data_IF_237851413108
#
_entry.id   IF_237851413108
#
_cell.length_a   1.000
_cell.length_b   1.000
_cell.length_c   1.000
_cell.angle_alpha   90.00
_cell.angle_beta   90.00
_cell.angle_gamma   90.00
#
_symmetry.space_group_name_H-M   'P 1'
#
loop_
_entity.id
_entity.type
_entity.pdbx_description
1 polymer ?
#
# COMPACT_ATOMS: atom_id res chain seq x y z
N UNK A 1 -2.27 -7.33 -24.18
CA UNK A 1 -4.14 -6.90 -23.89
C UNK A 1 -4.32 -5.62 -23.54
N UNK A 2 -4.90 -4.60 -24.82
CA UNK A 2 -5.55 -3.36 -24.66
C UNK A 2 -5.93 -3.15 -22.94
N UNK A 3 -7.11 -4.52 -22.76
CA UNK A 3 -7.99 -4.23 -21.62
C UNK A 3 -7.01 -4.47 -20.48
N UNK A 4 -5.77 -5.53 -20.32
CA UNK A 4 -5.35 -5.15 -19.43
C UNK A 4 -4.60 -4.62 -18.99
N UNK A 5 -3.87 -3.64 -20.37
CA UNK A 5 -3.16 -2.28 -19.95
C UNK A 5 -3.88 -1.07 -19.27
N UNK A 6 -5.53 -0.89 -19.98
CA UNK A 6 -6.18 0.04 -19.38
C UNK A 6 -6.50 -0.94 -18.04
N UNK A 7 -7.01 -1.64 -17.36
CA UNK A 7 -7.45 -1.57 -16.11
C UNK A 7 -6.11 -1.90 -15.22
N UNK A 8 -4.83 -1.62 -15.75
CA UNK A 8 -3.76 -1.46 -14.83
C UNK A 8 -3.28 -0.30 -14.89
N UNK A 9 -3.26 0.41 -16.08
CA UNK A 9 -3.18 1.87 -16.18
C UNK A 9 -4.66 3.00 -15.06
N UNK A 10 -5.74 2.21 -15.01
CA UNK A 10 -7.06 3.24 -14.29
C UNK A 10 -6.78 2.24 -12.70
N UNK A 11 -6.07 1.43 -12.39
CA UNK A 11 -5.80 0.96 -11.17
C UNK A 11 -4.70 1.82 -10.93
N UNK A 12 -3.76 2.04 -11.40
CA UNK A 12 -2.51 2.64 -11.24
C UNK A 12 -2.80 4.32 -10.55
N UNK A 13 -3.31 4.87 -12.04
CA UNK A 13 -3.60 6.47 -11.48
C UNK A 13 -4.85 6.48 -10.36
N UNK A 14 -5.32 5.91 -9.77
CA UNK A 14 -6.71 5.56 -9.00
C UNK A 14 -5.95 5.89 -7.51
N UNK A 15 -5.19 4.57 -7.44
CA UNK A 15 -4.36 4.55 -6.29
C UNK A 15 -2.86 5.71 -6.07
N UNK A 16 -2.87 6.17 -7.47
CA UNK A 16 -2.02 7.70 -7.26
C UNK A 16 -2.44 8.23 -6.48
N UNK A 17 -3.49 8.89 -6.58
CA UNK A 17 -4.70 9.82 -6.54
C UNK A 17 -5.04 9.68 -5.16
N UNK A 18 -5.74 8.28 -4.84
CA UNK A 18 -6.24 8.09 -3.19
C UNK A 18 -5.44 7.85 -2.42
N UNK A 19 -4.16 6.96 -2.63
CA UNK A 19 -3.62 6.72 -1.37
C UNK A 19 -2.64 8.41 -1.02
N UNK A 20 -2.67 9.27 -2.16
CA UNK A 20 -1.90 10.79 -1.49
C UNK A 20 -3.13 11.69 -1.02
N UNK A 21 -4.27 11.61 -1.33
CA UNK A 21 -5.26 12.08 -0.05
C UNK A 21 -5.22 11.78 1.57
N UNK A 22 -4.86 10.27 2.01
CA UNK A 22 -4.65 9.61 3.26
C UNK A 22 -3.73 10.58 3.72
N UNK A 23 -2.49 10.42 3.02
CA UNK A 23 -0.95 11.10 3.63
C UNK A 23 -1.31 13.34 3.74
N UNK A 24 -2.42 13.46 3.18
CA UNK A 24 -2.46 14.87 4.16
C UNK A 24 -3.04 14.79 5.62
N UNK A 25 -3.99 14.21 5.94
CA UNK A 25 -4.38 14.09 7.21
C UNK A 25 -3.41 12.97 8.12
N UNK A 26 -2.47 12.35 7.82
CA UNK A 26 -1.87 11.16 8.83
C UNK A 26 -0.98 12.14 9.31
N UNK A 27 -0.79 11.85 10.50
CA UNK A 27 -0.27 12.71 11.78
C UNK A 27 1.26 11.89 12.01
N UNK A 28 1.59 9.87 11.55
CA UNK A 28 2.60 10.15 11.87
C UNK A 28 3.96 9.97 10.53
N UNK A 29 4.88 10.44 11.00
CA UNK A 29 5.86 10.93 10.13
C UNK A 29 6.30 10.07 9.13
N UNK A 30 6.15 8.31 9.86
CA UNK A 30 6.20 6.99 8.72
C UNK A 30 5.25 6.90 8.15
N UNK A 31 3.79 7.47 8.38
CA UNK A 31 3.13 6.86 7.57
C UNK A 31 2.83 7.65 6.54
N UNK A 32 3.04 8.73 6.49
CA UNK A 32 2.81 9.93 5.49
C UNK A 32 4.10 9.81 4.71
N UNK A 33 4.88 8.90 4.56
CA UNK A 33 5.76 8.74 4.00
C UNK A 33 5.24 7.24 3.27
N UNK A 34 5.00 6.28 4.05
CA UNK A 34 4.41 5.17 3.34
C UNK A 34 3.11 5.59 2.45
N UNK A 35 2.50 6.33 2.22
CA UNK A 35 1.26 6.71 1.87
C UNK A 35 1.83 7.13 0.23
N UNK A 36 2.47 8.32 0.67
CA UNK A 36 3.43 8.65 -0.64
C UNK A 36 3.74 7.57 -1.51
N UNK A 37 4.86 6.53 -0.77
CA UNK A 37 4.85 5.61 -1.44
C UNK A 37 4.40 4.82 -2.03
N UNK A 38 3.02 4.44 -1.69
CA UNK A 38 1.62 3.64 -2.05
C UNK A 38 1.57 4.34 -3.22
N UNK A 39 1.28 5.89 -3.38
CA UNK A 39 1.07 7.09 -4.50
C UNK A 39 1.88 7.02 -5.77
N UNK A 40 3.40 7.34 -5.30
CA UNK A 40 4.43 6.83 -6.29
C UNK A 40 4.24 5.68 -7.07
N UNK A 41 4.52 4.66 -6.64
CA UNK A 41 3.84 3.56 -7.09
C UNK A 41 2.78 3.33 -7.76
N UNK A 42 1.42 3.67 -7.31
CA UNK A 42 0.66 3.99 -8.43
C UNK A 42 0.75 4.84 -9.82
N UNK A 43 1.19 6.00 -9.80
CA UNK A 43 2.74 6.50 -10.82
C UNK A 43 2.67 5.14 -12.06
N UNK A 44 3.70 4.36 -11.25
CA UNK A 44 4.64 3.65 -11.98
C UNK A 44 3.72 2.46 -12.61
N UNK A 45 2.58 1.98 -11.86
CA UNK A 45 1.86 1.09 -12.36
C UNK A 45 0.77 1.64 -12.98
N UNK A 46 0.66 3.01 -13.18
CA UNK A 46 -0.18 3.76 -14.59
C UNK A 46 0.51 3.96 -15.52
N UNK A 47 2.14 4.46 -15.52
CA UNK A 47 3.02 4.17 -16.58
C UNK A 47 3.53 3.02 -17.09
N UNK A 48 2.82 1.58 -16.66
CA UNK A 48 3.01 0.23 -17.04
C UNK A 48 1.96 0.81 -18.03
N UNK A 49 1.04 0.51 -17.32
CA UNK A 49 -0.64 0.47 -18.26
C UNK A 49 -0.71 1.31 -19.67
N UNK A 50 0.40 2.65 -19.26
CA UNK A 50 0.36 3.23 -21.08
C UNK A 50 1.57 2.56 -21.37
N UNK A 51 1.86 1.58 -21.74
CA UNK A 51 3.30 1.03 -22.13
C UNK A 51 3.96 1.69 -21.85
N UNK A 52 4.80 2.40 -20.79
CA UNK A 52 5.86 3.29 -20.79
C UNK A 52 6.67 2.64 -19.66
N UNK A 53 6.98 1.20 -20.04
CA UNK A 53 7.88 0.56 -18.95
C UNK A 53 8.88 1.08 -18.50
N UNK A 54 9.74 2.19 -19.48
CA UNK A 54 11.15 2.22 -19.07
C UNK A 54 10.94 3.36 -17.89
N UNK A 55 9.83 4.47 -18.42
CA UNK A 55 9.11 5.89 -17.69
C UNK A 55 9.30 4.97 -16.16
N UNK A 56 8.39 3.94 -16.07
CA UNK A 56 7.66 2.96 -14.70
C UNK A 56 9.33 2.86 -14.10
N UNK A 57 10.44 2.55 -14.57
CA UNK A 57 11.35 1.56 -14.73
C UNK A 57 12.35 2.94 -14.02
N UNK A 58 12.40 3.95 -14.74
CA UNK A 58 13.12 5.47 -14.86
C UNK A 58 12.49 5.70 -13.43
N UNK A 59 11.42 5.70 -12.79
CA UNK A 59 11.37 6.42 -11.84
C UNK A 59 11.23 5.88 -10.35
N UNK A 60 11.15 4.53 -10.64
CA UNK A 60 11.23 3.28 -9.42
C UNK A 60 12.96 3.22 -9.10
N UNK A 61 13.79 3.80 -9.91
CA UNK A 61 14.83 4.19 -9.57
C UNK A 61 15.08 5.30 -8.75
N UNK A 62 14.77 6.45 -9.45
CA UNK A 62 14.82 7.69 -9.14
C UNK A 62 13.90 7.50 -7.16
N UNK A 63 12.89 6.94 -7.56
CA UNK A 63 12.02 6.67 -6.30
C UNK A 63 12.88 5.35 -5.07
N UNK A 64 13.59 4.63 -5.32
CA UNK A 64 14.34 3.83 -4.50
C UNK A 64 15.54 4.88 -3.86
N UNK A 65 15.64 6.01 -4.73
CA UNK A 65 16.96 6.69 -3.67
C UNK A 65 16.19 7.62 -2.64
N UNK A 66 15.33 8.55 -3.09
CA UNK A 66 14.41 9.45 -2.41
C UNK A 66 13.95 9.62 -1.59
N UNK A 67 13.39 8.41 -1.83
CA UNK A 67 12.24 7.34 -0.16
C UNK A 67 13.27 6.98 0.80
N UNK A 68 14.58 6.15 0.69
CA UNK A 68 15.31 6.10 1.10
C UNK A 68 15.86 7.08 1.98
N UNK A 69 15.89 8.35 1.42
CA UNK A 69 16.72 9.31 2.13
C UNK A 69 15.28 10.17 3.27
N UNK A 70 14.16 9.84 2.81
CA UNK A 70 13.45 10.23 3.20
C UNK A 70 12.66 9.86 4.64
N UNK A 71 12.55 8.41 5.01
CA UNK A 71 12.54 7.25 5.77
C UNK A 71 13.70 7.37 6.55
N UNK A 72 14.64 7.61 6.37
CA UNK A 72 16.27 7.47 6.69
C UNK A 72 16.35 8.96 7.44
N UNK A 73 15.71 9.68 7.07
CA UNK A 73 15.52 11.44 7.58
C UNK A 73 14.74 11.49 9.00
N UNK A 74 13.35 10.57 8.24
CA UNK A 74 12.42 10.72 9.34
C UNK A 74 12.81 9.57 10.54
N UNK A 75 13.86 8.74 10.13
CA UNK A 75 14.08 7.97 11.17
C UNK A 75 15.15 8.61 12.01
N UNK A 76 16.15 9.27 11.70
CA UNK A 76 16.90 10.51 12.42
C UNK A 76 15.94 10.97 12.91
N UNK A 77 15.17 12.00 12.78
CA UNK A 77 13.95 12.90 13.51
C UNK A 77 13.36 11.70 14.85
N UNK A 78 13.26 10.81 14.27
CA UNK A 78 12.55 9.78 15.57
C UNK A 78 13.40 9.38 16.74
N UNK A 79 14.25 9.33 16.25
CA UNK A 79 15.74 8.99 17.64
C UNK A 79 16.05 10.38 18.24
N UNK A 80 15.68 11.24 17.74
CA UNK A 80 16.05 12.65 18.32
C UNK A 80 14.65 12.72 18.87
N UNK A 81 13.65 12.58 18.68
CA UNK A 81 12.47 12.89 19.64
C UNK A 81 12.14 11.42 20.50
N UNK A 82 12.85 10.80 21.03
CA UNK A 82 12.98 9.89 21.49
C UNK A 82 12.00 8.66 21.66
N UNK A 83 11.75 8.35 20.07
CA UNK A 83 10.86 7.46 19.30
C UNK A 83 9.91 7.96 19.13
N UNK A 84 9.17 9.20 19.82
CA UNK A 84 7.73 10.08 19.04
C UNK A 84 8.09 10.20 17.57
N UNK A 85 6.54 9.26 16.79
CA UNK A 85 6.38 9.23 15.36
C UNK A 85 5.23 10.70 15.09
N UNK A 86 4.73 11.01 16.59
CA UNK A 86 3.63 11.81 16.24
C UNK A 86 4.39 13.29 15.68
N UNK A 87 3.91 13.60 14.41
CA UNK A 87 4.59 15.22 13.77
C UNK A 87 3.68 16.36 14.62
N UNK A 88 2.89 15.95 15.66
CA UNK A 88 1.85 17.11 16.46
C UNK A 88 2.89 17.28 17.52
N UNK A 89 3.66 16.36 17.62
CA UNK A 89 4.49 17.06 19.14
C UNK A 89 6.17 17.50 18.49
N UNK A 90 6.57 17.37 17.51
CA UNK A 90 7.56 17.82 16.57
C UNK A 90 7.17 19.44 16.49
N UNK A 91 8.30 20.09 15.80
CA UNK A 91 8.64 21.44 15.58
C UNK A 91 9.44 21.90 15.59
N UNK A 92 10.19 22.83 14.98
CA UNK A 92 11.70 23.56 15.00
C UNK A 92 12.71 22.58 14.88
N UNK A 93 12.77 21.43 14.18
CA UNK A 93 14.06 20.64 14.47
C UNK A 93 15.24 20.94 13.68
N UNK A 94 15.00 21.79 12.93
CA UNK A 94 16.14 22.25 11.66
C UNK A 94 17.19 23.24 12.64
N UNK A 95 16.78 23.45 14.10
CA UNK A 95 17.84 24.27 14.57
C UNK A 95 19.04 23.07 15.13
N UNK A 96 18.55 21.61 15.49
CA UNK A 96 19.36 20.97 16.00
C UNK A 96 20.01 20.03 15.09
N UNK A 97 18.96 20.15 14.01
CA UNK A 97 19.17 18.39 13.21
C UNK A 97 19.61 19.50 11.59
N UNK A 98 20.59 20.14 10.95
CA UNK A 98 20.58 21.12 9.46
C UNK A 98 21.11 19.39 9.27
N UNK A 99 21.42 18.98 8.66
CA UNK A 99 21.88 17.82 7.79
C UNK A 99 20.61 16.77 7.64
N UNK A 100 20.04 16.61 8.68
CA UNK A 100 19.11 16.02 8.48
C UNK A 100 17.92 16.87 7.96
N UNK A 101 17.84 17.80 8.39
CA UNK A 101 16.75 19.33 7.93
C UNK A 101 16.57 19.22 6.13
N UNK A 102 17.99 19.58 5.60
CA UNK A 102 18.79 20.02 4.46
C UNK A 102 18.08 18.35 3.39
N UNK A 103 19.01 17.18 4.13
CA UNK A 103 18.95 15.56 3.42
C UNK A 103 16.79 15.57 2.87
N UNK A 104 16.26 15.96 4.34
CA UNK A 104 14.85 15.88 4.28
C UNK A 104 14.26 16.26 2.82
N UNK A 105 14.57 17.98 2.59
CA UNK A 105 14.22 19.52 2.08
C UNK A 105 14.57 18.36 0.90
N UNK A 106 15.65 17.81 0.33
CA UNK A 106 16.26 17.79 -1.18
C UNK A 106 15.06 15.85 -1.34
N UNK A 107 15.53 15.19 -0.81
CA UNK A 107 14.38 14.41 -0.91
C UNK A 107 12.72 14.39 -1.25
N UNK A 108 12.60 15.68 -0.51
CA UNK A 108 11.21 16.37 -0.77
C UNK A 108 10.83 16.73 -1.51
N UNK A 109 11.87 17.51 -2.48
CA UNK A 109 12.00 18.21 -3.81
C UNK A 109 11.91 17.51 -5.13
N UNK A 110 13.02 16.20 -4.42
CA UNK A 110 13.32 15.28 -5.69
C UNK A 110 11.76 14.81 -5.61
N UNK A 111 10.71 14.10 -4.78
CA UNK A 111 9.41 13.29 -4.59
C UNK A 111 8.52 14.45 -5.31
N UNK A 112 8.61 15.40 -5.00
CA UNK A 112 7.62 16.65 -5.69
C UNK A 112 7.56 16.49 -7.16
N UNK A 113 8.91 15.94 -7.59
CA UNK A 113 9.36 16.24 -9.18
C UNK A 113 9.79 18.27 -9.06
N UNK A 114 10.23 18.79 -8.28
CA UNK A 114 11.05 20.31 -8.41
C UNK A 114 12.14 19.98 -9.68
N UNK A 115 12.01 21.21 -10.29
CA UNK A 115 12.91 21.28 -11.82
C UNK A 115 14.49 21.22 -11.15
N UNK A 116 14.97 20.01 -12.26
CA UNK A 116 16.49 19.60 -11.66
C UNK A 116 16.95 18.85 -11.00
N UNK A 117 15.43 18.61 -9.94
CA UNK A 117 15.73 16.95 -9.03
C UNK A 117 15.38 15.64 -9.98
N UNK A 118 15.64 14.73 -9.50
CA UNK A 118 15.59 13.34 -10.11
C UNK A 118 14.23 12.80 -10.56
N UNK A 119 13.33 13.43 -9.33
CA UNK A 119 12.00 12.54 -9.67
C UNK A 119 10.97 14.10 -10.43
N UNK A 120 11.41 14.51 -11.01
CA UNK A 120 11.17 15.88 -11.87
C UNK A 120 11.21 15.16 -13.32
N UNK A 121 12.22 15.11 -13.61
CA UNK A 121 12.52 13.99 -15.12
C UNK A 121 11.55 12.82 -14.93
N UNK A 122 11.82 11.59 -13.91
CA UNK A 122 11.30 10.41 -13.95
C UNK A 122 9.94 10.90 -13.82
N UNK A 123 8.93 11.83 -12.69
CA UNK A 123 7.51 11.61 -12.64
C UNK A 123 6.92 12.63 -14.11
N UNK A 124 7.26 13.59 -14.51
CA UNK A 124 6.64 14.30 -15.55
C UNK A 124 6.73 13.21 -17.17
N UNK A 125 7.77 12.66 -17.23
CA UNK A 125 8.13 11.53 -18.06
C UNK A 125 7.01 10.50 -18.28
N UNK A 126 6.14 10.45 -17.26
CA UNK A 126 5.46 9.54 -16.71
C UNK A 126 3.91 10.10 -17.31
N UNK A 127 3.67 11.11 -16.70
CA UNK A 127 2.59 12.05 -16.94
C UNK A 127 2.15 12.26 -18.49
N UNK A 128 3.52 12.61 -18.81
CA UNK A 128 3.29 12.91 -20.10
C UNK A 128 2.69 11.50 -21.20
N UNK A 129 3.87 10.46 -20.81
CA UNK A 129 3.39 9.66 -21.60
C UNK A 129 1.85 8.65 -20.86
N UNK A 130 1.28 8.88 -20.21
CA UNK A 130 0.11 9.05 -20.11
C UNK A 130 -0.71 9.22 -20.66
N UNK A 131 -0.39 10.72 -21.13
CA UNK A 131 -1.27 11.64 -21.50
C UNK A 131 -1.11 11.31 -23.23
N UNK A 132 -0.13 11.17 -23.49
CA UNK A 132 -0.24 10.71 -25.06
C UNK A 132 -0.72 9.93 -25.78
N UNK A 133 -1.12 8.76 -24.42
CA UNK A 133 -1.60 7.19 -24.68
C UNK A 133 -2.60 7.13 -24.97
N UNK A 134 -2.88 6.36 -26.01
CA UNK A 134 -4.66 6.00 -26.41
C UNK A 134 -5.35 5.14 -25.90
N UNK A 135 -4.87 4.26 -24.84
CA UNK A 135 -5.49 3.44 -24.23
C UNK A 135 -6.70 3.83 -23.71
N UNK A 136 -7.93 3.14 -23.51
CA UNK A 136 -8.96 3.30 -23.00
C UNK A 136 -8.70 3.66 -21.60
N UNK A 137 -9.28 4.99 -20.95
CA UNK A 137 -8.81 5.05 -19.22
C UNK A 137 -7.57 6.00 -19.11
N UNK A 138 -6.64 6.91 -20.41
CA UNK A 138 -5.88 7.62 -20.65
C UNK A 138 -5.71 8.72 -19.85
N UNK A 139 -7.25 9.65 -20.38
CA UNK A 139 -7.43 10.93 -20.04
C UNK A 139 -7.47 10.65 -18.33
N UNK A 140 -8.57 9.83 -17.92
CA UNK A 140 -8.85 9.94 -16.51
C UNK A 140 -7.40 9.59 -16.06
N UNK A 141 -6.39 8.89 -16.37
CA UNK A 141 -5.68 8.47 -15.81
C UNK A 141 -4.47 9.63 -15.33
N UNK A 142 -4.05 10.46 -16.58
CA UNK A 142 -3.33 11.29 -16.91
C UNK A 142 -4.00 12.99 -16.21
N UNK A 143 -5.24 13.14 -15.71
CA UNK A 143 -5.63 13.62 -15.13
C UNK A 143 -5.56 13.61 -13.44
N UNK A 144 -5.75 12.39 -13.25
CA UNK A 144 -5.42 11.94 -11.81
C UNK A 144 -3.83 11.99 -11.08
N UNK A 145 -2.97 11.88 -12.31
CA UNK A 145 -1.88 12.11 -11.63
C UNK A 145 -1.00 13.52 -11.84
N UNK A 146 -1.81 14.01 -12.74
CA UNK A 146 -1.76 15.42 -12.68
C UNK A 146 -1.98 16.27 -11.51
N UNK A 147 -3.40 16.15 -11.28
CA UNK A 147 -3.87 16.70 -9.28
C UNK A 147 -3.27 15.57 -8.58
N UNK A 148 -3.10 15.21 -8.63
CA UNK A 148 -1.75 13.97 -7.51
C UNK A 148 -0.43 14.81 -7.38
N UNK A 149 -0.33 15.66 -8.38
CA UNK A 149 1.24 16.07 -7.92
C UNK A 149 0.64 17.23 -6.94
N UNK A 150 -0.08 18.00 -7.05
CA UNK A 150 -0.94 19.35 -5.94
C UNK A 150 -0.68 18.38 -4.95
N UNK A 151 -1.42 17.16 -4.62
CA UNK A 151 -1.44 16.62 -3.66
C UNK A 151 -0.19 15.88 -3.03
N UNK A 152 1.01 15.45 -3.75
CA UNK A 152 1.91 15.23 -3.41
C UNK A 152 3.39 16.01 -2.57
N UNK A 153 2.61 17.28 -3.57
CA UNK A 153 3.70 18.58 -2.89
C UNK A 153 2.88 18.86 -1.55
N UNK A 154 1.79 19.07 -1.30
CA UNK A 154 1.03 19.55 -0.43
C UNK A 154 0.98 18.64 0.88
N UNK A 155 1.09 17.07 1.26
CA UNK A 155 1.33 16.77 2.11
C UNK A 155 2.67 16.65 2.26
N UNK A 156 3.91 16.31 1.51
CA UNK A 156 5.23 16.57 1.54
C UNK A 156 5.65 18.12 2.33
N UNK A 157 5.26 19.05 1.51
CA UNK A 157 5.35 20.18 2.58
C UNK A 157 4.72 20.58 3.54
N UNK A 158 4.04 20.14 4.02
CA UNK A 158 2.89 19.91 5.16
C UNK A 158 3.72 18.90 6.02
N UNK A 159 4.62 17.46 6.32
CA UNK A 159 5.23 17.35 6.80
C UNK A 159 6.43 17.87 7.16
N UNK A 160 7.31 18.79 6.17
CA UNK A 160 8.51 19.33 6.38
C UNK A 160 8.57 20.47 7.27
N UNK A 161 7.09 21.44 6.77
CA UNK A 161 7.08 22.48 7.72
C UNK A 161 6.74 22.22 9.16
N UNK A 162 5.67 21.26 9.28
CA UNK A 162 5.04 20.64 10.60
C UNK A 162 6.35 20.22 11.43
N UNK A 163 7.72 19.32 10.99
CA UNK A 163 8.11 18.56 11.44
C UNK A 163 9.61 19.36 11.66
N UNK A 164 9.85 20.70 10.96
CA UNK A 164 11.35 21.51 11.37
C UNK A 164 10.74 22.60 10.97
N UNK A 165 10.20 23.46 10.59
CA UNK A 165 9.76 25.01 11.17
C UNK A 165 8.49 25.26 11.89
N UNK A 166 7.76 24.27 12.45
CA UNK A 166 7.00 24.37 13.51
C UNK A 166 7.62 25.24 14.74
N UNK A 167 6.90 25.66 16.02
CA UNK A 167 7.14 26.13 16.67
C UNK A 167 7.96 25.42 18.24
N UNK A 168 8.42 24.51 18.15
CA UNK A 168 9.56 23.79 18.68
C UNK A 168 8.98 22.31 18.92
N UNK A 169 9.96 21.73 19.79
CA UNK A 169 9.03 19.53 20.28
C UNK A 169 8.13 20.33 21.53
N UNK A 170 7.19 19.88 21.98
CA UNK A 170 6.72 19.85 22.87
C UNK A 170 6.92 19.77 24.00
N UNK A 171 7.34 18.29 23.81
CA UNK A 171 8.26 17.45 25.64
C UNK A 171 9.67 19.23 25.49
N UNK A 172 9.87 19.45 26.63
CA UNK A 172 11.01 19.98 27.43
C UNK A 172 12.38 19.25 27.07
N UNK A 173 12.41 17.87 27.57
CA UNK A 173 13.17 17.15 27.55
C UNK A 173 13.75 16.56 26.49
N UNK A 174 12.98 16.01 25.49
CA UNK A 174 13.15 16.37 24.00
C UNK A 174 13.90 17.09 23.51
N UNK A 175 13.92 18.62 23.97
CA UNK A 175 14.75 19.77 23.58
C UNK A 175 16.37 19.89 23.98
N UNK A 176 16.40 19.08 25.14
CA UNK A 176 17.71 19.27 25.68
C UNK A 176 18.89 18.06 24.58
N UNK A 177 18.38 17.05 24.47
CA UNK A 177 19.24 16.09 23.95
C UNK A 177 18.85 16.05 22.65
N UNK A 178 17.83 16.96 21.62
CA UNK A 178 17.83 16.44 19.87
C UNK A 178 18.77 17.46 19.51
N UNK A 179 19.82 16.45 18.93
CA UNK A 179 21.07 16.55 18.17
C UNK A 179 21.12 15.93 16.97
N UNK A 180 21.93 16.00 16.31
CA UNK A 180 22.33 15.19 14.64
C UNK A 180 22.47 13.73 15.01
N UNK A 181 22.06 12.38 14.32
CA UNK A 181 22.37 11.25 14.51
C UNK A 181 23.69 11.23 14.71
N UNK A 182 24.91 9.80 15.29
CA UNK A 182 25.58 9.82 14.53
C UNK A 182 25.57 8.96 13.19
N UNK A 183 27.34 9.67 12.93
CA UNK A 183 27.99 9.49 11.57
C UNK A 183 27.38 8.02 11.03
N UNK A 184 26.81 6.97 11.56
CA UNK A 184 26.23 6.08 11.01
C UNK A 184 24.68 6.02 10.09
N UNK A 185 24.17 6.73 10.82
CA UNK A 185 22.70 7.47 9.95
C UNK A 185 23.01 8.97 8.98
N UNK A 186 23.69 9.07 9.31
CA UNK A 186 24.18 10.87 8.23
C UNK A 186 25.05 11.13 7.40
N UNK A 187 25.90 10.00 7.34
CA UNK A 187 27.24 9.21 6.39
C UNK A 187 25.34 8.69 4.97
N UNK A 188 24.97 7.82 5.45
CA UNK A 188 24.22 7.62 4.22
C UNK A 188 22.82 8.78 4.01
N UNK A 189 22.53 9.37 4.70
CA UNK A 189 21.66 10.44 4.57
C UNK A 189 22.19 11.81 2.95
N UNK A 190 23.57 11.66 3.34
CA UNK A 190 24.21 12.58 2.40
C UNK A 190 24.46 11.84 1.28
N UNK A 191 24.87 10.77 1.16
CA UNK A 191 25.29 9.69 0.06
C UNK A 191 23.80 9.00 -0.71
N UNK A 192 22.74 9.62 0.04
CA UNK A 192 21.38 9.26 -0.84
C UNK A 192 20.68 10.14 -1.21
N UNK A 193 20.77 11.55 -0.97
CA UNK A 193 21.02 12.93 -1.18
C UNK A 193 21.29 13.14 -3.07
N UNK A 194 22.18 13.14 -2.96
CA UNK A 194 23.77 13.14 -4.37
C UNK A 194 22.70 12.43 -5.60
N UNK A 195 22.35 10.90 -5.55
CA UNK A 195 21.37 10.51 -6.79
C UNK A 195 20.25 11.18 -6.89
N UNK A 196 19.55 11.55 -5.59
CA UNK A 196 18.34 12.32 -5.50
C UNK A 196 18.16 13.48 -6.21
N UNK A 197 18.96 14.36 -6.13
CA UNK A 197 19.23 15.57 -6.95
C UNK A 197 19.55 14.98 -8.51
N UNK A 198 20.66 14.31 -8.60
CA UNK A 198 21.65 14.25 -9.87
C UNK A 198 21.38 13.28 -10.87
N UNK A 199 20.87 11.91 -10.37
CA UNK A 199 20.74 10.72 -11.25
C UNK A 199 20.11 10.87 -12.33
N UNK A 200 18.95 11.86 -12.39
CA UNK A 200 17.91 12.30 -13.10
C UNK A 200 18.46 12.71 -14.84
N UNK A 201 19.51 13.67 -14.50
CA UNK A 201 20.26 14.56 -15.39
C UNK A 201 21.24 13.29 -16.07
N UNK A 202 21.55 12.36 -15.92
CA UNK A 202 22.54 11.48 -16.58
C UNK A 202 22.22 9.88 -17.00
N UNK A 203 20.40 10.20 -16.45
CA UNK A 203 20.13 8.46 -16.97
C UNK A 203 18.71 8.97 -17.91
N UNK A 204 18.28 9.72 -17.39
CA UNK A 204 16.46 10.11 -18.47
C UNK A 204 17.22 9.74 -20.04
N UNK A 205 18.25 10.31 -20.18
CA UNK A 205 18.42 9.85 -21.75
C UNK A 205 19.09 8.40 -22.24
N UNK A 206 20.17 7.78 -21.49
CA UNK A 206 19.91 6.49 -21.61
C UNK A 206 18.71 6.18 -21.58
N UNK A 207 17.90 5.85 -20.53
CA UNK A 207 17.20 5.08 -19.88
C UNK A 207 15.76 5.21 -20.77
N UNK A 208 15.41 6.06 -21.29
CA UNK A 208 14.11 6.52 -21.96
C UNK A 208 14.25 6.62 -23.44
N UNK A 209 15.28 7.58 -23.57
CA UNK A 209 15.42 7.05 -25.38
C UNK A 209 16.88 6.51 -25.83
N UNK A 210 17.09 6.15 -25.09
CA UNK A 210 18.08 5.50 -25.51
C UNK A 210 18.28 3.81 -25.48
N UNK A 211 19.21 2.98 -25.83
CA UNK A 211 19.61 1.72 -26.02
C UNK A 211 19.83 0.60 -24.62
N UNK A 212 19.70 1.09 -23.64
CA UNK A 212 19.09 0.80 -22.06
C UNK A 212 18.98 -0.43 -22.49
N UNK A 213 17.37 -0.17 -22.84
CA UNK A 213 16.19 -1.70 -22.45
C UNK A 213 16.31 -2.55 -23.61
N UNK A 214 17.10 -1.68 -24.90
CA UNK A 214 17.09 -2.38 -25.93
C UNK A 214 17.13 -4.07 -25.24
N UNK A 215 15.70 -5.13 -26.26
CA UNK A 215 16.13 -6.13 -26.43
C UNK A 215 15.49 -6.58 -24.90
N UNK A 216 15.05 -6.21 -23.84
CA UNK A 216 14.65 -7.08 -22.77
C UNK A 216 13.14 -6.12 -22.56
N UNK A 217 13.05 -4.49 -23.09
CA UNK A 217 11.41 -4.25 -23.41
C UNK A 217 10.89 -4.96 -24.26
N UNK A 218 9.89 -5.19 -24.31
CA UNK A 218 8.72 -4.89 -25.78
C UNK A 218 8.13 -4.38 -25.63
N UNK A 219 7.69 -3.56 -26.61
CA UNK A 219 7.05 -2.15 -26.94
C UNK A 219 5.89 -2.41 -28.16
N UNK A 220 4.45 -2.42 -28.18
CA UNK A 220 4.07 -3.08 -29.79
C UNK A 220 4.01 -1.26 -29.83
N UNK A 221 4.39 -1.26 -31.47
CA UNK A 221 4.50 0.06 -32.23
C UNK A 221 2.91 0.96 -32.06
N UNK A 222 1.98 -0.20 -31.52
CA UNK A 222 0.73 0.77 -31.56
C UNK A 222 0.56 1.76 -30.38
N UNK A 223 1.26 1.84 -29.22
CA UNK A 223 1.17 2.06 -27.97
C UNK A 223 2.43 2.31 -27.63
N UNK A 224 3.55 2.96 -28.64
CA UNK A 224 5.22 3.08 -27.96
C UNK A 224 5.23 5.27 -27.63
N UNK A 225 4.30 5.42 -26.50
CA UNK A 225 4.03 6.79 -26.19
C UNK A 225 5.57 7.23 -25.49
N UNK A 226 6.45 6.59 -25.33
CA UNK A 226 8.46 7.08 -24.94
C UNK A 226 8.91 7.43 -26.46
N UNK A 227 8.62 6.74 -27.60
CA UNK A 227 9.04 6.95 -28.98
C UNK A 227 8.78 8.65 -29.19
N UNK A 228 6.77 8.68 -29.15
CA UNK A 228 6.70 9.64 -29.86
C UNK A 228 7.00 11.28 -28.66
N UNK A 229 7.00 10.68 -27.27
CA UNK A 229 7.77 11.75 -26.82
C UNK A 229 9.15 12.19 -27.57
N UNK A 230 10.03 11.09 -27.22
CA UNK A 230 11.47 11.20 -27.92
C UNK A 230 11.55 11.99 -29.14
N UNK A 231 10.55 12.02 -29.61
CA UNK A 231 10.74 13.16 -31.16
C UNK A 231 10.94 13.97 -30.42
N UNK A 232 9.91 14.84 -29.81
CA UNK A 232 10.32 16.05 -28.76
C UNK A 232 11.20 16.23 -28.07
N UNK A 233 12.28 15.13 -27.40
CA UNK A 233 12.95 15.57 -26.46
C UNK A 233 14.31 16.12 -27.65
N UNK A 234 14.96 17.32 -26.86
CA UNK A 234 16.15 17.71 -26.84
C UNK A 234 17.70 17.69 -26.31
N UNK A 235 17.23 17.54 -25.15
CA UNK A 235 18.02 17.86 -24.22
C UNK A 235 17.30 17.86 -22.55
N UNK A 236 18.00 17.74 -21.54
CA UNK A 236 17.87 17.77 -20.30
C UNK A 236 17.31 19.19 -20.01
N UNK A 237 17.81 20.41 -20.26
CA UNK A 237 17.36 21.63 -20.06
C UNK A 237 15.69 21.87 -20.64
N UNK A 238 16.11 21.56 -21.70
CA UNK A 238 14.97 21.60 -23.04
C UNK A 238 13.09 20.50 -22.05
N UNK A 239 13.71 19.59 -21.68
CA UNK A 239 12.65 18.96 -20.45
C UNK A 239 11.87 20.08 -19.50
N UNK A 240 13.40 20.04 -18.84
CA UNK A 240 12.91 20.97 -17.80
C UNK A 240 11.98 22.44 -18.16
N UNK A 241 12.77 23.35 -19.21
CA UNK A 241 11.74 24.09 -19.50
C UNK A 241 10.45 23.93 -20.16
N UNK A 242 10.29 22.96 -20.75
CA UNK A 242 8.75 22.33 -21.08
C UNK A 242 8.06 22.26 -20.03
N UNK A 243 8.50 21.37 -19.08
CA UNK A 243 7.55 20.59 -17.91
C UNK A 243 7.24 22.39 -16.84
N UNK A 244 8.37 23.34 -16.54
CA UNK A 244 8.27 24.22 -15.82
C UNK A 244 6.71 25.52 -16.12
N UNK A 245 6.77 24.85 -17.51
CA UNK A 245 5.68 25.82 -18.21
C UNK A 245 4.74 25.18 -18.26
N UNK A 246 4.63 23.35 -17.75
CA UNK A 246 3.11 22.53 -17.91
C UNK A 246 2.51 22.87 -16.82
N UNK A 247 1.52 22.45 -16.54
CA UNK A 247 -0.02 22.15 -15.56
C UNK A 247 0.64 21.79 -13.86
N UNK A 248 1.72 20.56 -14.54
CA UNK A 248 2.03 19.71 -13.41
C UNK A 248 3.05 20.83 -12.33
N UNK A 249 3.88 21.17 -13.08
CA UNK A 249 4.85 21.95 -12.17
C UNK A 249 4.16 23.24 -11.39
N UNK A 250 2.97 24.00 -11.89
CA UNK A 250 2.11 24.91 -11.48
C UNK A 250 1.03 24.36 -10.30
N UNK A 251 0.59 23.38 -10.30
CA UNK A 251 0.31 22.91 -9.35
C UNK A 251 1.12 22.07 -8.46
N UNK A 252 2.45 21.53 -8.66
CA UNK A 252 3.54 21.27 -7.46
C UNK A 252 3.80 22.77 -6.42
N UNK A 253 3.93 23.65 -7.02
CA UNK A 253 3.68 24.81 -6.50
C UNK A 253 2.96 25.22 -5.71
N UNK A 254 1.68 25.61 -5.94
CA UNK A 254 0.15 25.61 -5.22
C UNK A 254 0.23 24.82 -4.12
N UNK A 255 0.70 23.36 -4.01
CA UNK A 255 0.29 22.32 -3.29
C UNK A 255 1.34 22.61 -2.22
N UNK A 256 2.93 23.11 -2.35
CA UNK A 256 3.64 23.89 -1.85
C UNK A 256 3.21 24.96 -1.10
N UNK A 257 2.91 25.88 -1.90
CA UNK A 257 2.16 27.58 -1.02
C UNK A 257 1.12 27.11 -0.15
N UNK A 258 -0.35 26.53 -0.31
CA UNK A 258 -0.93 25.86 0.18
C UNK A 258 -0.93 25.47 1.81
N UNK A 259 0.62 24.61 1.71
CA UNK A 259 0.62 24.13 3.11
C UNK A 259 1.47 25.18 3.24
N UNK A 260 2.63 25.65 3.27
CA UNK A 260 2.93 27.09 3.79
C UNK A 260 2.07 27.82 4.36
N UNK A 261 0.83 28.32 3.63
CA UNK A 261 0.26 29.10 4.49
C UNK A 261 -0.32 28.39 5.08
N UNK A 262 -1.04 27.37 5.18
CA UNK A 262 -1.86 26.59 6.12
C UNK A 262 -1.32 26.33 7.20
N UNK A 263 -0.16 25.19 6.97
CA UNK A 263 0.41 25.01 8.36
C UNK A 263 1.43 25.95 8.76
N UNK A 264 2.25 26.81 8.12
CA UNK A 264 3.16 27.98 8.55
C UNK A 264 2.71 28.86 9.26
N UNK A 265 1.89 29.45 8.17
CA UNK A 265 1.21 30.87 8.70
C UNK A 265 -0.07 31.20 9.46
N UNK A 266 -1.25 29.96 8.98
CA UNK A 266 -1.90 30.30 9.62
C UNK A 266 -2.92 28.42 9.57
N UNK A 267 -2.14 28.09 10.92
CA UNK A 267 -2.62 26.63 11.37
C UNK A 267 -3.97 26.60 11.79
N UNK A 268 -4.62 27.56 12.33
CA UNK A 268 -6.44 27.77 12.68
C UNK A 268 -7.25 27.41 11.36
N UNK A 269 -6.70 27.73 10.16
CA UNK A 269 -7.78 26.80 8.92
C UNK A 269 -7.84 25.13 8.96
N UNK A 270 -6.34 24.97 9.17
CA UNK A 270 -6.25 23.11 9.44
C UNK A 270 -7.62 22.48 10.42
N UNK A 271 -7.29 23.50 11.44
CA UNK A 271 -8.26 23.05 12.30
C UNK A 271 -9.73 23.51 12.18
N UNK A 272 -9.94 24.92 11.85
CA UNK A 272 -11.17 25.03 10.93
C UNK A 272 -11.75 23.63 9.92
N UNK A 273 -11.04 23.54 9.06
CA UNK A 273 -11.36 21.86 7.86
C UNK A 273 -11.97 21.17 8.41
N UNK A 274 -10.79 20.80 9.41
CA UNK A 274 -10.75 19.13 9.93
C UNK A 274 -12.69 19.42 10.98
N UNK A 275 -12.72 20.51 11.83
CA UNK A 275 -14.47 20.12 12.38
C UNK A 275 -15.69 20.73 11.27
N UNK A 276 -15.43 21.30 10.07
CA UNK A 276 -16.01 21.82 9.18
C UNK A 276 -16.44 20.47 8.05
N UNK A 277 -15.51 19.66 7.80
CA UNK A 277 -15.46 18.96 7.19
C UNK A 277 -14.88 17.16 7.89
N UNK A 278 -15.85 17.37 9.10
CA UNK A 278 -15.22 15.79 9.81
C UNK A 278 -15.33 14.83 9.32
N UNK A 279 -16.73 14.37 8.26
CA UNK A 279 -17.00 13.71 7.89
C UNK A 279 -16.25 13.01 6.57
N UNK A 280 -15.19 13.86 5.86
CA UNK A 280 -14.32 13.73 4.94
C UNK A 280 -13.02 13.47 6.02
N UNK A 281 -12.71 14.20 6.48
CA UNK A 281 -11.66 13.86 7.72
C UNK A 281 -11.58 12.13 8.06
N UNK A 282 -12.88 11.75 8.85
CA UNK A 282 -13.33 10.15 9.09
C UNK A 282 -13.10 9.54 8.05
N UNK A 283 -13.63 9.81 6.62
CA UNK A 283 -13.28 9.01 5.62
C UNK A 283 -12.20 8.44 5.53
N UNK A 284 -11.40 9.41 5.52
CA UNK A 284 -9.86 9.58 5.16
C UNK A 284 -8.92 8.82 6.29
N UNK A 285 -9.43 8.93 7.32
CA UNK A 285 -8.91 8.39 8.60
C UNK A 285 -9.32 6.57 8.83
N UNK A 286 -10.37 6.46 7.93
CA UNK A 286 -10.75 5.05 8.09
C UNK A 286 -9.78 4.38 6.71
N UNK A 287 -9.35 5.27 5.91
CA UNK A 287 -9.04 5.12 4.45
C UNK A 287 -9.83 4.51 3.85
N UNK A 288 -11.03 4.82 3.13
CA UNK A 288 -12.06 4.80 2.99
C UNK A 288 -13.14 3.98 3.17
N UNK A 289 -12.49 2.76 4.34
CA UNK A 289 -13.24 1.79 4.67
C UNK A 289 -12.35 0.33 4.29
N UNK A 290 -11.57 0.61 4.04
CA UNK A 290 -10.76 -0.60 3.25
C UNK A 290 -10.70 -1.55 4.12
N UNK A 291 -9.59 -1.59 5.06
CA UNK A 291 -9.28 -2.19 6.26
C UNK A 291 -10.40 -3.18 6.96
N UNK A 292 -11.57 -1.84 7.32
CA UNK A 292 -12.57 -2.78 7.59
C UNK A 292 -13.34 -3.77 7.08
N UNK A 293 -13.50 -3.06 5.78
CA UNK A 293 -14.17 -4.37 4.88
C UNK A 293 -13.13 -5.87 4.62
N UNK A 294 -11.62 -5.11 4.67
CA UNK A 294 -11.54 -6.81 4.67
C UNK A 294 -11.47 -7.67 6.10
N UNK A 295 -11.29 -7.04 7.15
CA UNK A 295 -11.33 -7.42 8.50
C UNK A 295 -12.73 -8.19 8.05
N UNK A 296 -14.21 -7.32 7.90
CA UNK A 296 -15.38 -7.93 7.73
C UNK A 296 -15.29 -9.23 6.98
N UNK A 297 -14.94 -8.89 5.35
CA UNK A 297 -15.25 -10.27 4.54
C UNK A 297 -14.20 -11.27 4.67
N UNK A 298 -13.03 -10.91 4.50
CA UNK A 298 -11.98 -11.71 4.19
C UNK A 298 -12.08 -12.54 5.53
N UNK A 299 -11.03 -11.71 6.96
CA UNK A 299 -10.87 -11.94 7.79
C UNK A 299 -11.76 -12.93 8.53
N UNK A 300 -13.40 -12.09 8.89
CA UNK A 300 -14.13 -12.42 9.62
C UNK A 300 -14.99 -13.74 8.70
N UNK A 301 -15.28 -13.89 7.36
CA UNK A 301 -15.61 -14.84 6.17
C UNK A 301 -15.29 -15.79 6.42
N UNK A 302 -13.39 -15.91 6.65
CA UNK A 302 -12.82 -17.20 6.99
C UNK A 302 -13.39 -17.80 8.06
N UNK A 303 -12.97 -17.24 9.67
CA UNK A 303 -13.31 -17.61 10.73
C UNK A 303 -14.79 -18.33 10.59
N UNK A 304 -16.03 -17.33 10.16
CA UNK A 304 -17.30 -18.24 9.94
C UNK A 304 -16.81 -19.61 9.15
N UNK A 305 -16.52 -19.21 8.09
CA UNK A 305 -16.67 -20.74 7.74
C UNK A 305 -15.49 -21.99 8.37
N UNK A 306 -14.41 -21.37 9.00
CA UNK A 306 -13.76 -22.41 9.83
C UNK A 306 -14.99 -22.59 10.95
N UNK A 307 -15.15 -22.14 11.79
CA UNK A 307 -16.47 -22.85 12.84
C UNK A 307 -17.57 -23.25 12.35
N UNK A 308 -18.11 -22.99 10.95
CA UNK A 308 -19.24 -24.18 10.20
C UNK A 308 -18.76 -25.33 9.99
N UNK A 309 -17.67 -25.47 9.43
CA UNK A 309 -16.50 -26.80 8.99
C UNK A 309 -16.20 -27.28 10.61
N UNK A 310 -15.69 -27.03 11.70
CA UNK A 310 -15.71 -27.70 12.72
C UNK A 310 -16.75 -27.86 13.64
N UNK A 311 -17.54 -26.99 13.64
CA UNK A 311 -18.60 -27.65 14.53
C UNK A 311 -19.91 -28.21 13.57
N UNK A 312 -20.35 -27.86 12.69
CA UNK A 312 -21.24 -28.99 11.51
C UNK A 312 -20.42 -29.74 11.18
N UNK A 313 -19.28 -29.75 10.61
CA UNK A 313 -18.87 -30.80 10.06
C UNK A 313 -18.03 -32.12 10.74
N UNK A 314 -17.02 -31.57 11.69
CA UNK A 314 -16.73 -32.25 12.70
C UNK A 314 -16.73 -32.74 13.81
N UNK A 315 -17.05 -31.83 14.69
CA UNK A 315 -17.89 -32.51 15.45
C UNK A 315 -19.85 -32.98 15.77
N UNK A 316 -20.32 -32.24 15.13
CA UNK A 316 -22.17 -33.09 14.64
C UNK A 316 -21.79 -34.07 13.77
N UNK A 317 -21.31 -33.80 12.17
CA UNK A 317 -21.69 -34.90 11.55
C UNK A 317 -20.51 -36.05 12.12
N UNK A 318 -19.07 -35.90 11.56
CA UNK A 318 -18.27 -37.11 12.06
C UNK A 318 -18.27 -37.84 13.59
N UNK A 319 -17.55 -36.89 14.40
CA UNK A 319 -17.99 -37.05 15.96
C UNK A 319 -19.53 -37.40 16.09
N UNK A 320 -20.10 -36.78 16.44
CA UNK A 320 -21.56 -36.48 16.90
C UNK A 320 -22.52 -37.94 16.10
N UNK A 321 -22.38 -38.17 14.42
CA UNK A 321 -23.12 -38.42 13.96
C UNK A 321 -22.77 -40.17 13.72
N UNK A 322 -21.61 -40.19 12.66
CA UNK A 322 -20.83 -41.52 12.32
C UNK A 322 -20.07 -42.37 13.49
N UNK A 323 -19.00 -41.55 14.31
CA UNK A 323 -18.17 -42.29 14.88
C UNK A 323 -19.43 -42.44 16.41
N UNK A 324 -19.88 -41.34 17.26
CA UNK A 324 -20.15 -41.74 18.60
C UNK A 324 -22.12 -42.36 18.07
N UNK A 325 -22.37 -41.92 17.13
CA UNK A 325 -23.97 -42.32 17.01
C UNK A 325 -23.85 -44.07 16.53
N UNK A 326 -22.71 -44.40 15.68
CA UNK A 326 -22.67 -46.24 15.15
C UNK A 326 -22.48 -46.46 16.23
N UNK A 327 -21.36 -46.29 17.12
CA UNK A 327 -21.40 -46.58 18.54
C UNK A 327 -22.51 -46.44 19.96
N UNK A 328 -23.46 -45.45 19.81
CA UNK A 328 -24.60 -45.70 20.35
C UNK A 328 -25.53 -46.80 20.34
N UNK A 329 -25.62 -46.92 18.43
CA UNK A 329 -26.82 -47.79 17.99
C UNK A 329 -25.92 -49.08 18.42
N UNK A 330 -24.85 -49.68 18.24
CA UNK A 330 -24.59 -50.97 18.61
C UNK A 330 -24.34 -51.20 20.56
N UNK A 331 -24.37 -49.86 20.78
CA UNK A 331 -24.63 -50.47 22.55
C UNK A 331 -26.26 -50.54 22.93
N UNK A 332 -27.24 -49.81 22.00
CA UNK A 332 -28.61 -50.48 21.91
C UNK A 332 -29.37 -51.61 21.36
N UNK A 333 -28.38 -52.12 20.42
CA UNK A 333 -28.39 -53.50 20.27
C UNK A 333 -27.99 -54.39 20.95
N UNK A 334 -27.11 -54.16 21.44
CA UNK A 334 -26.51 -55.25 22.79
C UNK A 334 -27.16 -54.99 23.74
N UNK A 335 -27.53 -54.25 24.56
CA UNK A 335 -28.90 -54.14 25.24
C UNK A 335 -29.83 -54.66 25.37
N UNK A 336 -30.28 -54.87 23.92
CA UNK A 336 -31.85 -55.78 23.48
C UNK A 336 -31.43 -56.86 23.30
N UNK A 337 -30.36 -57.50 23.25
CA UNK A 337 -30.22 -58.65 23.06
C UNK A 337 -29.78 -59.09 24.57
N UNK A 338 -29.05 -58.78 25.07
CA UNK A 338 -29.26 -59.10 26.68
C UNK A 338 -30.79 -59.36 27.23
N UNK A 339 -31.62 -58.91 26.46
CA UNK A 339 -32.44 -59.56 27.23
C UNK A 339 -33.16 -61.14 26.92
N UNK A 340 -32.63 -61.39 25.89
CA UNK A 340 -32.69 -63.17 25.06
C UNK A 340 -32.28 -64.07 26.18
N UNK A 341 -31.06 -63.20 27.07
CA UNK A 341 -31.02 -64.34 28.23
C UNK A 341 -31.17 -63.82 29.33
N UNK A 342 -32.25 -65.13 29.80
CA UNK A 342 -33.30 -64.48 30.59
C UNK A 342 -32.79 -64.95 32.09
N UNK A 343 -32.00 -66.15 32.24
CA UNK A 343 -31.44 -66.96 33.02
C UNK A 343 -32.44 -67.78 33.72
N UNK A 344 -33.31 -68.00 33.25
CA UNK A 344 -34.05 -69.44 33.23
C UNK A 344 -34.02 -70.51 31.94
N UNK A 345 -33.65 -71.89 32.89
CA UNK A 345 -33.07 -72.85 32.26
C UNK A 345 -33.81 -73.31 30.91
N UNK A 346 -35.91 -72.80 31.20
CA UNK A 346 -36.66 -73.97 30.43
C UNK A 346 -36.71 -72.77 29.08
N UNK A 347 -36.14 -71.49 29.08
CA UNK A 347 -36.19 -70.68 28.03
C UNK A 347 -34.80 -71.02 26.66
N UNK A 348 -34.27 -71.60 27.80
CA UNK A 348 -32.75 -72.19 26.98
C UNK A 348 -32.90 -73.63 26.23
N UNK A 349 -33.39 -74.17 27.02
CA UNK A 349 -34.11 -75.71 26.74
C UNK A 349 -34.92 -75.12 25.40
N UNK A 350 -36.03 -74.43 25.51
CA UNK A 350 -36.54 -74.45 24.39
C UNK A 350 -36.25 -73.79 23.07
N UNK A 351 -35.33 -72.63 23.42
CA UNK A 351 -34.27 -72.03 22.10
C UNK A 351 -33.53 -73.25 22.00
N UNK A 352 -33.33 -74.09 22.00
CA UNK A 352 -32.05 -75.75 22.01
C UNK A 352 -32.78 -75.85 21.11
N UNK A 353 -34.19 -76.36 21.31
CA UNK A 353 -34.82 -77.45 20.47
C UNK A 353 -35.68 -76.66 19.57
N UNK A 354 -35.79 -75.40 19.01
CA UNK A 354 -36.20 -74.32 18.24
C UNK A 354 -35.16 -74.33 17.20
N UNK A 355 -33.81 -74.06 18.02
CA UNK A 355 -32.55 -73.94 16.77
C UNK A 355 -32.52 -75.53 16.34
N UNK A 356 -32.52 -76.86 16.81
CA UNK A 356 -32.21 -77.93 16.07
C UNK A 356 -33.29 -78.37 15.22
N UNK A 357 -34.58 -77.99 15.29
CA UNK A 357 -35.38 -78.27 14.22
C UNK A 357 -35.09 -77.55 13.24
N UNK A 358 -35.08 -76.21 13.12
CA UNK A 358 -34.96 -74.95 12.50
C UNK A 358 -33.95 -75.81 11.78
N UNK A 359 -32.44 -75.97 12.24
CA UNK A 359 -31.44 -76.74 11.54
C UNK A 359 -31.61 -77.91 10.83
N UNK A 360 -32.32 -78.88 11.50
CA UNK A 360 -33.00 -80.02 10.69
C UNK A 360 -34.16 -79.89 9.32
N UNK A 361 -35.11 -78.82 9.84
CA UNK A 361 -35.66 -78.10 8.88
C UNK A 361 -35.18 -77.88 7.78
N UNK A 362 -33.88 -76.74 7.75
CA UNK A 362 -33.16 -76.50 7.04
C UNK A 362 -32.13 -77.49 5.71
N UNK A 363 -32.09 -78.17 6.71
CA UNK A 363 -30.88 -79.48 5.93
C UNK A 363 -31.88 -80.49 5.66
N UNK A 364 -33.10 -80.71 5.69
CA UNK A 364 -34.40 -81.47 5.17
C UNK A 364 -35.08 -80.71 3.63
N UNK A 365 -34.79 -79.51 3.83
CA UNK A 365 -35.31 -78.63 2.94
C UNK A 365 -34.36 -77.78 1.53
N UNK A 366 -32.75 -77.83 1.67
CA UNK A 366 -31.77 -77.95 1.38
C UNK A 366 -31.42 -79.40 0.74
#
# INVERSE_FOLDING_TARGET
>A
SETALSFVLIIGATTAFFMGLIGIIQNDIKRVIAYSTLSQLGYMVAALGASAYAAGLFHLMTHAFFKALLFLAAGSVIIGMHHDQDIRNMGGVRKYMKVTWLTFLLGTLALIGFPGFSGFFSKDAIIEAVGSSQIFGSDYAHWLLVFGVFVTALYSFRLYFIVFHGKGPRDEHAKEHLKESPAVVTLPLILLAIPSVFIGWFAIEPMLFGDFFKGVLHVASAHDTLGEIGEHYHNQVGFISHGVMALPFWLAMGGLAVAWYVYLMKPSIAQNLRIRFDWLYALLDRKYGFDELNQFIFAGGSLLTGKLLWNVGDKTLIDGIAVNGSARSFGVLAQAVRWIQSGYLYHYAIAMILGLLGLLFWFVVR
#
